data_IF_838735705677
#
_entry.id   IF_838735705677
#
_cell.length_a   1.000
_cell.length_b   1.000
_cell.length_c   1.000
_cell.angle_alpha   90.00
_cell.angle_beta   90.00
_cell.angle_gamma   90.00
#
_symmetry.space_group_name_H-M   'P 1'
#
loop_
_entity.id
_entity.type
_entity.pdbx_description
1 polymer ?
#
# COMPACT_ATOMS: atom_id res chain seq x y z
N UNK A 1 1.37 8.54 23.89
CA UNK A 1 2.04 7.73 22.83
C UNK A 1 2.18 8.85 21.32
N UNK A 2 2.40 9.80 21.25
CA UNK A 2 2.57 10.71 20.29
C UNK A 2 3.03 9.78 18.80
N UNK A 3 2.04 10.35 17.63
CA UNK A 3 2.15 10.02 16.53
C UNK A 3 3.78 9.79 16.14
N UNK A 4 4.71 10.55 16.71
CA UNK A 4 6.13 10.59 17.01
C UNK A 4 6.78 9.28 17.09
N UNK A 5 6.30 8.62 18.13
CA UNK A 5 7.28 7.83 19.24
C UNK A 5 7.51 6.21 17.97
N UNK A 6 9.17 6.24 18.30
CA UNK A 6 9.55 5.33 17.16
C UNK A 6 9.34 3.61 18.20
N UNK A 7 9.50 2.74 17.10
CA UNK A 7 9.48 1.48 17.99
C UNK A 7 10.67 1.05 19.04
N UNK A 8 11.49 1.95 18.90
CA UNK A 8 12.27 2.19 20.02
C UNK A 8 12.11 2.34 21.24
N UNK A 9 11.17 3.76 20.99
CA UNK A 9 10.05 3.94 22.40
C UNK A 9 9.67 3.10 23.20
N UNK A 10 8.55 2.35 21.73
CA UNK A 10 7.64 1.88 22.22
C UNK A 10 7.56 0.52 22.86
N UNK A 11 8.47 -0.42 22.26
CA UNK A 11 8.91 -1.79 22.12
C UNK A 11 10.24 -1.99 21.44
N UNK A 12 10.84 -1.86 22.61
CA UNK A 12 12.63 -2.31 22.27
C UNK A 12 12.67 -3.52 21.85
N UNK A 13 11.98 -5.01 21.67
CA UNK A 13 12.38 -6.08 21.23
C UNK A 13 12.11 -6.14 19.63
N UNK A 14 10.97 -5.02 19.32
CA UNK A 14 10.76 -5.13 17.82
C UNK A 14 11.90 -4.14 16.87
N UNK A 15 12.63 -3.19 17.52
CA UNK A 15 13.47 -2.37 17.11
C UNK A 15 14.64 -2.81 16.21
N UNK A 16 15.14 -3.95 17.29
CA UNK A 16 16.16 -4.50 16.57
C UNK A 16 15.73 -5.56 15.41
N UNK A 17 14.23 -5.89 15.31
CA UNK A 17 13.64 -6.84 14.08
C UNK A 17 13.93 -5.75 13.07
N UNK A 18 12.76 -4.54 13.41
CA UNK A 18 12.75 -3.40 12.34
C UNK A 18 13.82 -2.93 11.32
N UNK A 19 15.23 -3.20 12.10
CA UNK A 19 16.48 -2.55 11.64
C UNK A 19 16.82 -3.64 10.72
N UNK A 20 16.29 -4.75 11.17
CA UNK A 20 16.83 -6.05 10.50
C UNK A 20 16.36 -6.07 9.13
N UNK A 21 14.22 -6.23 8.89
CA UNK A 21 13.73 -6.32 8.21
C UNK A 21 14.27 -5.18 7.24
N UNK A 22 14.47 -3.95 7.38
CA UNK A 22 15.54 -2.77 7.03
C UNK A 22 15.93 -2.94 6.17
N UNK A 23 17.63 -2.98 6.72
CA UNK A 23 18.20 -4.05 6.11
C UNK A 23 18.32 -5.04 5.22
N UNK A 24 17.72 -5.66 4.99
CA UNK A 24 17.32 -7.25 4.33
C UNK A 24 16.24 -6.44 2.94
N UNK A 25 15.80 -5.54 2.97
CA UNK A 25 14.44 -5.18 2.39
C UNK A 25 15.44 -4.07 1.31
N UNK A 26 16.35 -3.25 2.11
CA UNK A 26 17.14 -2.44 1.43
C UNK A 26 18.07 -3.00 0.47
N UNK A 27 18.98 -4.36 1.11
CA UNK A 27 19.69 -5.24 0.16
C UNK A 27 19.10 -5.78 -0.91
N UNK A 28 17.78 -6.02 -0.61
CA UNK A 28 17.01 -7.31 -1.60
C UNK A 28 16.89 -6.00 -2.84
N UNK A 29 16.37 -4.56 -2.46
CA UNK A 29 16.06 -3.52 -3.20
C UNK A 29 17.28 -3.46 -4.14
N UNK A 30 18.54 -3.41 -3.16
CA UNK A 30 20.03 -3.08 -4.05
C UNK A 30 20.38 -3.94 -5.60
N UNK A 31 19.78 -5.42 -4.75
CA UNK A 31 20.50 -6.44 -5.95
C UNK A 31 19.24 -6.28 -6.95
N UNK A 32 18.15 -5.85 -6.58
CA UNK A 32 17.01 -5.60 -7.42
C UNK A 32 17.09 -4.87 -8.91
N UNK A 33 17.88 -3.32 -8.61
CA UNK A 33 18.91 -2.56 -8.78
C UNK A 33 19.61 -2.99 -10.19
N UNK A 34 20.38 -3.99 -10.09
CA UNK A 34 20.98 -4.39 -10.81
C UNK A 34 20.34 -5.32 -12.19
N UNK A 35 19.18 -5.90 -11.49
CA UNK A 35 18.17 -5.99 -12.99
C UNK A 35 17.24 -5.24 -13.56
N UNK A 36 16.99 -4.40 -12.86
CA UNK A 36 16.74 -3.20 -13.88
C UNK A 36 17.89 -2.36 -15.25
N UNK A 37 18.97 -2.06 -14.72
CA UNK A 37 20.23 -1.99 -15.46
C UNK A 37 20.14 -3.00 -16.68
N UNK A 38 20.21 -4.51 -16.12
CA UNK A 38 20.56 -5.39 -17.51
C UNK A 38 18.98 -5.65 -18.14
N UNK A 39 17.94 -5.52 -17.65
CA UNK A 39 16.90 -6.45 -18.17
C UNK A 39 15.55 -5.55 -17.46
N UNK A 40 15.19 -4.00 -17.91
CA UNK A 40 14.29 -3.34 -17.31
C UNK A 40 12.98 -4.19 -17.27
N UNK A 41 12.38 -4.37 -18.35
CA UNK A 41 11.40 -5.18 -18.38
C UNK A 41 11.10 -6.00 -17.73
N UNK A 42 12.01 -7.34 -17.43
CA UNK A 42 11.53 -8.44 -16.57
C UNK A 42 11.54 -7.72 -14.67
N UNK A 43 12.39 -6.62 -14.89
CA UNK A 43 12.59 -5.83 -13.41
C UNK A 43 10.98 -5.42 -13.21
N UNK A 44 10.52 -4.38 -13.71
CA UNK A 44 9.13 -4.35 -13.55
C UNK A 44 8.28 -4.92 -14.02
N UNK A 45 8.15 -6.21 -14.34
CA UNK A 45 7.01 -7.04 -14.25
C UNK A 45 7.41 -8.13 -12.74
N UNK A 46 8.22 -8.17 -12.53
CA UNK A 46 8.54 -8.65 -11.20
C UNK A 46 8.60 -7.85 -10.04
N UNK A 47 8.79 -6.50 -10.10
CA UNK A 47 8.21 -5.70 -8.92
C UNK A 47 6.77 -5.23 -9.45
N UNK A 48 5.84 -5.13 -10.10
CA UNK A 48 5.10 -5.33 -10.34
C UNK A 48 3.85 -6.77 -9.43
N UNK A 49 4.33 -7.85 -9.29
CA UNK A 49 3.96 -9.16 -8.70
C UNK A 49 4.47 -8.71 -7.36
N UNK A 50 5.62 -8.20 -6.71
CA UNK A 50 5.67 -8.03 -5.53
C UNK A 50 5.09 -6.52 -4.86
N UNK A 51 4.88 -5.96 -5.43
CA UNK A 51 3.89 -4.69 -5.20
C UNK A 51 2.88 -5.37 -5.40
N UNK A 52 2.29 -5.92 -6.07
CA UNK A 52 0.32 -6.43 -5.78
C UNK A 52 0.42 -7.21 -4.63
N UNK A 53 1.18 -7.70 -4.53
CA UNK A 53 1.30 -9.21 -2.89
C UNK A 53 1.36 -8.24 -2.14
N UNK A 54 2.01 -6.87 -1.85
CA UNK A 54 2.45 -6.18 -0.77
C UNK A 54 1.19 -5.29 -0.33
N UNK A 55 0.80 -4.54 -1.42
CA UNK A 55 -0.19 -4.17 -2.04
C UNK A 55 -1.56 -4.71 -1.44
N UNK A 56 -1.88 -5.32 -1.52
CA UNK A 56 -2.85 -6.89 -1.14
C UNK A 56 -2.59 -6.66 0.07
N UNK A 57 -1.73 -7.21 1.17
CA UNK A 57 -1.32 -7.09 2.20
C UNK A 57 -2.14 -6.31 3.19
N UNK A 58 -1.45 -5.13 2.55
CA UNK A 58 -1.71 -3.59 3.47
C UNK A 58 -3.30 -3.45 3.01
N UNK A 59 -3.52 -3.03 1.90
CA UNK A 59 -5.43 -3.20 1.69
C UNK A 59 -6.48 -3.82 2.34
N UNK A 60 -5.78 -5.59 2.63
CA UNK A 60 -6.74 -6.81 3.24
C UNK A 60 -6.55 -6.70 4.70
N UNK A 61 -5.59 -5.56 5.60
CA UNK A 61 -5.36 -5.45 6.85
C UNK A 61 -6.25 -4.33 6.87
N UNK A 62 -6.10 -3.53 6.30
CA UNK A 62 -7.44 -1.83 6.21
C UNK A 62 -9.01 -2.68 6.05
N UNK A 63 -9.16 -3.13 5.12
CA UNK A 63 -10.35 -3.71 5.19
C UNK A 63 -10.62 -4.75 6.31
N UNK A 64 -9.87 -5.39 6.64
CA UNK A 64 -10.20 -6.24 8.12
C UNK A 64 -10.71 -5.31 9.47
N UNK A 65 -9.80 -4.72 8.90
CA UNK A 65 -9.87 -3.05 10.16
C UNK A 65 -10.89 -2.79 10.22
N UNK A 66 -11.61 -2.23 9.08
CA UNK A 66 -12.80 -2.10 9.16
C UNK A 66 -13.87 -2.82 9.38
N UNK A 67 -14.15 -4.18 9.42
CA UNK A 67 -14.93 -5.13 8.98
C UNK A 67 -15.18 -5.59 10.62
N UNK A 68 -13.48 -6.00 10.97
CA UNK A 68 -14.08 -5.76 12.61
C UNK A 68 -14.56 -4.68 13.35
N UNK A 69 -14.19 -3.40 13.25
CA UNK A 69 -14.87 -2.26 13.75
C UNK A 69 -16.51 -2.52 13.52
N UNK A 70 -17.09 -2.41 12.44
CA UNK A 70 -17.82 -2.97 12.21
C UNK A 70 -19.21 -4.30 12.80
N UNK A 71 -18.39 -5.15 13.03
CA UNK A 71 -18.80 -6.54 14.05
C UNK A 71 -18.68 -6.24 14.99
N UNK A 72 -17.59 -5.90 15.62
CA UNK A 72 -17.27 -5.92 17.47
C UNK A 72 -17.19 -7.30 18.27
N UNK A 73 -16.54 -8.06 17.42
CA UNK A 73 -15.96 -9.63 17.61
C UNK A 73 -14.74 -9.11 18.77
N UNK A 74 -14.94 -10.44 19.27
CA UNK A 74 -13.69 -9.82 20.63
C UNK A 74 -12.38 -10.62 19.57
N UNK A 75 -12.01 -11.77 18.68
CA UNK A 75 -11.53 -11.80 17.72
C UNK A 75 -10.34 -10.94 17.24
N UNK A 76 -10.99 -9.98 16.88
CA UNK A 76 -10.27 -8.54 16.37
C UNK A 76 -9.40 -7.56 17.37
N UNK A 77 -9.58 -7.90 18.78
CA UNK A 77 -9.11 -7.28 19.47
C UNK A 77 -7.51 -7.57 19.64
N UNK A 78 -7.32 -8.52 19.64
CA UNK A 78 -5.94 -9.43 19.06
C UNK A 78 -4.81 -9.02 18.40
N UNK A 79 -5.63 -8.43 17.19
CA UNK A 79 -5.52 -8.56 15.56
C UNK A 79 -5.15 -6.78 15.20
N UNK A 80 -6.09 -6.01 16.45
CA UNK A 80 -6.41 -4.33 15.94
C UNK A 80 -4.68 -3.80 15.83
N UNK A 81 -3.88 -4.58 16.38
CA UNK A 81 -2.49 -3.40 16.52
C UNK A 81 -1.59 -4.01 15.41
N UNK A 82 -1.70 -5.10 15.05
CA UNK A 82 -1.00 -5.60 13.85
C UNK A 82 -1.54 -5.31 12.34
N UNK A 83 -2.90 -5.31 12.29
CA UNK A 83 -3.72 -4.97 11.12
C UNK A 83 -3.75 -3.44 11.21
N UNK A 84 -3.67 -2.74 12.29
CA UNK A 84 -3.49 -1.17 12.26
C UNK A 84 -1.86 -0.75 11.44
N UNK A 85 -1.35 -1.72 12.74
CA UNK A 85 0.05 -1.60 11.67
C UNK A 85 0.91 -1.33 9.89
N UNK A 86 0.15 -2.59 9.82
CA UNK A 86 0.42 -3.41 8.13
C UNK A 86 -0.67 -2.06 7.46
N UNK A 87 -1.85 -1.63 8.07
CA UNK A 87 -2.77 -0.61 7.16
C UNK A 87 -1.83 0.65 7.03
N UNK A 88 -0.53 1.35 8.12
CA UNK A 88 -0.02 2.27 8.13
C UNK A 88 1.12 2.49 7.08
N UNK A 89 1.43 1.68 6.60
CA UNK A 89 2.16 1.14 5.31
C UNK A 89 1.82 1.44 3.90
N UNK A 90 0.64 2.10 3.81
CA UNK A 90 -0.26 2.53 2.84
C UNK A 90 0.56 3.83 1.56
N UNK A 91 0.79 4.43 2.75
CA UNK A 91 2.15 6.21 2.29
C UNK A 91 3.05 5.41 1.52
N UNK A 92 3.48 4.04 1.97
CA UNK A 92 4.90 3.72 1.67
C UNK A 92 4.25 2.98 0.05
N UNK A 93 3.73 2.36 0.14
CA UNK A 93 3.47 1.55 -0.90
C UNK A 93 2.95 3.12 -2.51
N UNK A 94 2.44 4.05 -1.40
CA UNK A 94 2.21 5.01 -2.62
C UNK A 94 3.53 5.56 -3.08
N UNK A 95 4.21 5.80 -2.37
CA UNK A 95 5.43 6.25 -2.84
C UNK A 95 5.88 5.75 -3.66
N UNK A 96 6.05 3.68 -3.43
CA UNK A 96 6.45 2.69 -4.77
C UNK A 96 5.43 2.15 -5.71
N UNK A 97 4.52 2.91 -5.80
CA UNK A 97 3.88 3.12 -7.07
C UNK A 97 4.59 4.07 -8.42
N UNK A 98 5.49 5.09 -7.96
CA UNK A 98 6.00 5.23 -8.75
C UNK A 98 6.93 4.79 -10.05
N UNK A 99 7.90 3.74 -9.51
CA UNK A 99 8.40 2.82 -10.78
C UNK A 99 7.38 2.34 -11.78
N UNK A 100 5.87 2.01 -11.15
CA UNK A 100 5.23 1.42 -12.20
C UNK A 100 4.29 2.17 -12.89
N UNK A 101 4.26 3.38 -12.54
CA UNK A 101 3.92 4.57 -13.25
C UNK A 101 4.81 5.10 -14.11
N UNK A 102 6.07 5.01 -14.15
CA UNK A 102 7.59 5.54 -14.73
C UNK A 102 7.08 4.29 -15.54
N UNK A 103 7.43 3.29 -15.79
CA UNK A 103 7.70 2.16 -16.34
C UNK A 103 6.16 1.75 -16.90
N UNK A 104 5.36 2.35 -17.08
CA UNK A 104 3.75 1.41 -17.43
C UNK A 104 4.04 1.07 -18.89
N UNK A 105 5.32 1.53 -19.78
CA UNK A 105 5.55 0.96 -21.65
C UNK A 105 5.68 -0.31 -21.49
N UNK A 106 5.72 -1.07 -20.08
CA UNK A 106 6.70 -2.14 -20.29
C UNK A 106 6.13 -2.90 -19.55
N UNK A 107 4.88 -2.62 -19.09
CA UNK A 107 4.22 -3.59 -17.98
C UNK A 107 2.80 -3.79 -18.88
N UNK A 108 2.09 -2.24 -20.01
CA UNK A 108 0.87 -2.17 -20.11
C UNK A 108 0.87 -2.25 -21.69
N UNK A 109 -0.06 -3.22 -22.01
CA UNK A 109 -0.09 -3.15 -24.27
C UNK A 109 -0.53 -2.04 -24.27
N UNK A 110 -1.63 -1.44 -23.37
CA UNK A 110 -2.29 -0.28 -24.33
C UNK A 110 -1.68 0.56 -24.42
N UNK A 111 -0.64 1.29 -23.53
CA UNK A 111 0.60 2.15 -23.39
C UNK A 111 1.21 2.54 -24.65
N UNK A 112 1.11 1.23 -25.41
CA UNK A 112 1.62 1.47 -26.71
C UNK A 112 0.49 2.11 -28.33
N UNK A 113 0.91 3.13 -28.65
CA UNK A 113 -0.29 3.70 -29.69
C UNK A 113 0.01 2.52 -30.78
N UNK A 114 0.69 1.91 -31.56
CA UNK A 114 0.73 1.35 -32.63
C UNK A 114 -0.08 -0.05 -32.53
N UNK A 115 -0.21 -1.00 -30.81
CA UNK A 115 -0.72 -1.92 -30.80
C UNK A 115 -2.09 -1.42 -30.82
N UNK A 116 -2.13 -0.48 -30.02
CA UNK A 116 -3.77 0.15 -30.29
C UNK A 116 -4.13 0.09 -31.31
N UNK A 117 -3.70 0.92 -32.08
CA UNK A 117 -4.13 1.16 -33.59
C UNK A 117 -4.29 -0.16 -34.32
N UNK A 118 -3.81 -0.93 -34.24
CA UNK A 118 -3.66 -2.64 -34.42
C UNK A 118 -4.92 -3.19 -34.30
N UNK A 119 -5.26 -3.46 -32.63
CA UNK A 119 -5.76 -3.92 -31.69
C UNK A 119 -7.14 -3.22 -31.87
N UNK A 120 -8.62 -4.29 -32.41
CA UNK A 120 -9.88 -3.38 -31.93
C UNK A 120 -10.05 -3.89 -30.63
N UNK A 121 -10.03 -4.85 -30.29
CA UNK A 121 -10.26 -4.92 -28.84
C UNK A 121 -9.60 -3.91 -27.80
N UNK A 122 -8.42 -3.51 -28.20
CA UNK A 122 -7.58 -2.14 -27.26
C UNK A 122 -8.66 -1.07 -27.71
N UNK A 123 -8.82 -0.78 -28.78
CA UNK A 123 -9.85 0.54 -28.98
C UNK A 123 -10.82 0.56 -28.26
N UNK A 124 -11.68 -0.67 -28.45
CA UNK A 124 -12.77 -0.20 -27.30
C UNK A 124 -12.91 -0.04 -26.24
N UNK A 125 -11.52 -0.43 -25.63
CA UNK A 125 -11.37 -0.52 -23.87
C UNK A 125 -10.40 1.04 -23.61
N UNK A 126 -10.41 1.39 -24.24
CA UNK A 126 -9.33 2.68 -25.18
C UNK A 126 -9.82 3.83 -23.59
N UNK A 127 -11.40 4.58 -23.11
CA UNK A 127 -11.81 5.28 -22.56
C UNK A 127 -11.62 5.09 -21.16
N UNK A 128 -11.35 3.23 -20.59
CA UNK A 128 -10.72 3.32 -19.71
C UNK A 128 -9.26 2.81 -19.39
N UNK A 129 -8.98 2.16 -19.96
CA UNK A 129 -7.30 2.01 -20.46
C UNK A 129 -6.81 2.69 -21.48
N UNK A 130 -6.36 4.01 -20.42
CA UNK A 130 -5.39 5.23 -21.39
C UNK A 130 -4.63 5.24 -20.02
N UNK A 131 -3.50 6.07 -20.34
CA UNK A 131 -2.68 6.75 -19.59
C UNK A 131 -2.90 7.52 -18.25
N UNK A 132 -3.83 8.38 -18.52
CA UNK A 132 -3.66 9.57 -18.13
C UNK A 132 -4.98 8.89 -16.84
N UNK A 133 -6.28 8.61 -17.38
CA UNK A 133 -7.16 7.99 -16.74
C UNK A 133 -7.13 7.07 -15.72
N UNK A 134 -5.84 6.25 -16.10
CA UNK A 134 -5.41 5.09 -15.34
C UNK A 134 -4.22 6.02 -13.89
N UNK A 135 -3.77 6.85 -14.33
CA UNK A 135 -3.31 7.54 -13.25
C UNK A 135 -4.14 8.37 -12.47
N UNK A 136 -4.91 9.44 -12.52
CA UNK A 136 -5.92 10.15 -12.29
C UNK A 136 -6.50 9.05 -11.12
N UNK A 137 -6.96 7.84 -11.89
CA UNK A 137 -7.96 6.81 -10.99
C UNK A 137 -6.82 6.57 -10.08
N UNK A 138 -5.80 5.93 -10.43
CA UNK A 138 -4.74 5.34 -8.95
C UNK A 138 -4.32 6.44 -8.32
N UNK A 139 -4.28 7.91 -8.86
CA UNK A 139 -4.45 9.11 -7.30
C UNK A 139 -5.18 9.09 -6.32
N UNK A 140 -6.92 9.17 -7.31
CA UNK A 140 -8.37 8.79 -6.25
C UNK A 140 -7.93 7.76 -5.60
N UNK A 141 -7.29 6.73 -5.62
CA UNK A 141 -7.67 5.37 -4.83
C UNK A 141 -6.43 5.73 -3.52
N UNK A 142 -5.28 5.88 -4.33
CA UNK A 142 -4.68 6.23 -3.30
C UNK A 142 -4.65 7.16 -2.30
N UNK A 143 -5.48 8.89 -2.87
CA UNK A 143 -5.50 9.63 -1.61
C UNK A 143 -7.23 8.95 -0.68
N UNK A 144 -7.70 8.33 -0.98
CA UNK A 144 -8.87 7.58 -0.60
C UNK A 144 -8.04 6.73 0.48
N UNK A 145 -7.74 5.78 -0.20
CA UNK A 145 -6.88 4.42 1.17
C UNK A 145 -6.55 5.31 1.98
N UNK A 146 -5.22 6.14 1.81
CA UNK A 146 -4.29 6.82 2.47
C UNK A 146 -5.32 7.66 3.76
N UNK A 147 -6.39 8.51 3.47
CA UNK A 147 -7.27 8.97 4.39
C UNK A 147 -7.98 8.46 5.18
N UNK A 148 -8.18 6.85 4.92
CA UNK A 148 -8.95 6.09 5.53
C UNK A 148 -8.01 5.59 6.27
N UNK A 149 -6.82 5.25 6.45
CA UNK A 149 -5.80 4.66 6.72
C UNK A 149 -5.15 6.02 8.07
N UNK A 150 -5.32 6.79 7.35
CA UNK A 150 -4.55 8.24 8.19
C UNK A 150 -6.06 8.31 9.35
N UNK A 151 -6.88 8.35 9.14
CA UNK A 151 -8.25 8.63 10.34
C UNK A 151 -8.68 7.75 11.21
N UNK A 152 -8.54 5.98 10.69
CA UNK A 152 -8.92 5.15 11.34
C UNK A 152 -7.33 4.79 12.87
N UNK A 153 -6.50 5.16 12.35
CA UNK A 153 -4.95 5.45 13.05
C UNK A 153 -5.43 6.18 13.75
N UNK A 154 -6.10 7.46 13.71
CA UNK A 154 -5.72 8.56 14.59
C UNK A 154 -7.05 8.16 15.86
N UNK A 155 -8.46 7.81 15.41
CA UNK A 155 -9.21 7.56 15.92
C UNK A 155 -8.48 6.55 17.20
N UNK A 156 -8.19 5.81 16.55
CA UNK A 156 -7.68 4.36 17.22
C UNK A 156 -6.38 4.35 18.74
N UNK A 157 -5.49 5.73 17.92
CA UNK A 157 -4.82 6.11 19.58
C UNK A 157 -5.68 6.90 19.81
N UNK A 158 -6.90 8.12 19.83
CA UNK A 158 -7.76 8.53 20.61
C UNK A 158 -8.36 7.33 21.50
N UNK A 159 -9.03 6.67 20.96
CA UNK A 159 -9.85 5.34 21.72
C UNK A 159 -8.37 4.85 23.05
N UNK A 160 -7.42 5.17 22.85
CA UNK A 160 -5.90 4.32 23.69
C UNK A 160 -5.93 5.54 25.35
N UNK A 161 -6.43 6.81 24.48
CA UNK A 161 -6.01 7.69 25.66
C UNK A 161 -7.07 8.32 26.35
N UNK A 162 -8.32 7.96 25.99
CA UNK A 162 -9.53 8.32 26.75
C UNK A 162 -10.38 7.58 26.56
N UNK A 163 -10.59 6.90 27.96
CA UNK A 163 -11.96 5.65 28.07
C UNK A 163 -13.22 6.02 27.99
N UNK A 164 -13.41 7.36 26.97
CA UNK A 164 -14.86 7.96 26.34
C UNK A 164 -15.51 7.20 25.89
N UNK A 165 -16.66 6.25 25.68
CA UNK A 165 -17.24 5.59 24.95
C UNK A 165 -17.65 6.09 23.78
N UNK A 166 -17.87 7.38 23.61
CA UNK A 166 -18.52 7.59 22.49
C UNK A 166 -17.80 8.10 21.46
N UNK A 167 -16.19 8.13 21.37
CA UNK A 167 -15.08 8.05 20.57
C UNK A 167 -15.01 6.66 19.77
N UNK A 168 -15.39 5.15 20.56
CA UNK A 168 -16.20 4.01 19.85
C UNK A 168 -17.22 4.59 18.90
N UNK A 169 -17.86 5.27 18.75
CA UNK A 169 -18.81 5.09 17.88
C UNK A 169 -18.99 6.40 16.51
N UNK A 170 -17.77 7.11 17.01
CA UNK A 170 -17.01 7.69 15.91
C UNK A 170 -16.10 6.74 15.06
N UNK A 171 -15.85 5.47 15.36
CA UNK A 171 -15.18 4.56 14.54
C UNK A 171 -16.15 3.62 13.88
#
# INVERSE_FOLDING_TARGET
MEFRDTADVAIPELAGLQRRFLLAGAAGAAVSLVGLLLTPRQFLQSYLMAYMLCLGVTLGCLALGMVHQLSGGAWGVVLRRSIGAASRVLPVMTAMFLPIAIGMSFLYPWTNADLVAHNELLQHKRLYLNTSFFLVRAAVYFTIWNALAYFLSAWSLEQDRSPDPRIASRM
#
